data_IF_391928698357
#
_entry.id   IF_391928698357
#
_cell.length_a   1.000
_cell.length_b   1.000
_cell.length_c   1.000
_cell.angle_alpha   90.00
_cell.angle_beta   90.00
_cell.angle_gamma   90.00
#
_symmetry.space_group_name_H-M   'P 1'
#
loop_
_entity.id
_entity.type
_entity.pdbx_description
1 polymer ?
#
# COMPACT_ATOMS: atom_id res chain seq x y z
N UNK A 1 -21.81 -3.63 23.09
CA UNK A 1 -22.21 -2.69 23.79
C UNK A 1 -22.06 -1.54 23.28
N UNK A 2 -21.94 -1.35 21.71
CA UNK A 2 -21.48 -0.18 20.83
C UNK A 2 -22.48 0.32 20.68
N UNK A 3 -23.59 -0.19 20.87
CA UNK A 3 -25.48 0.25 20.43
C UNK A 3 -26.37 1.11 20.82
N UNK A 4 -25.44 1.64 21.80
CA UNK A 4 -26.00 2.72 21.82
C UNK A 4 -25.14 4.60 21.90
N UNK A 5 -24.30 4.43 20.88
CA UNK A 5 -23.55 5.62 20.63
C UNK A 5 -24.46 6.62 19.58
N UNK A 6 -25.23 7.51 20.56
CA UNK A 6 -25.60 9.08 19.95
C UNK A 6 -25.14 9.32 18.40
N UNK A 7 -25.45 9.54 18.06
CA UNK A 7 -24.71 10.02 16.56
C UNK A 7 -23.91 11.90 16.78
N UNK A 8 -22.83 11.69 16.52
CA UNK A 8 -22.45 13.44 17.12
C UNK A 8 -23.31 14.50 16.74
N UNK A 9 -23.62 15.44 17.62
CA UNK A 9 -24.23 16.44 16.93
C UNK A 9 -22.97 17.27 16.80
N UNK A 10 -23.40 18.12 15.73
CA UNK A 10 -22.43 19.17 14.93
C UNK A 10 -23.11 20.04 15.07
N UNK A 11 -24.27 20.56 15.68
CA UNK A 11 -25.04 21.90 15.20
C UNK A 11 -24.59 23.44 15.68
N UNK A 12 -23.67 23.46 17.05
CA UNK A 12 -23.00 24.25 17.30
C UNK A 12 -21.93 24.99 16.41
N UNK A 13 -21.18 24.10 16.27
CA UNK A 13 -20.25 23.93 14.71
C UNK A 13 -20.24 24.38 13.83
N UNK A 14 -21.66 23.98 13.14
CA UNK A 14 -21.85 25.00 11.49
C UNK A 14 -22.64 26.20 12.00
N UNK A 15 -23.21 25.99 13.13
CA UNK A 15 -23.72 28.18 13.53
C UNK A 15 -22.53 28.83 13.52
N UNK A 16 -21.86 28.06 14.03
CA UNK A 16 -20.74 28.92 14.28
C UNK A 16 -20.12 29.77 13.13
N UNK A 17 -19.97 28.51 12.14
CA UNK A 17 -18.95 28.88 10.83
C UNK A 17 -20.01 29.13 10.24
N UNK A 18 -21.26 29.21 9.97
CA UNK A 18 -21.91 29.93 9.14
C UNK A 18 -22.11 32.06 9.94
N UNK A 19 -21.86 32.30 11.14
CA UNK A 19 -21.91 33.16 11.99
C UNK A 19 -20.22 33.64 11.32
N UNK A 20 -19.52 33.09 11.27
CA UNK A 20 -18.24 33.54 10.83
C UNK A 20 -17.51 33.58 9.63
N UNK A 21 -18.73 33.25 8.92
CA UNK A 21 -18.50 33.34 7.41
C UNK A 21 -17.44 32.56 7.10
N UNK A 22 -16.84 31.29 7.32
CA UNK A 22 -16.01 30.47 7.29
C UNK A 22 -16.55 29.60 6.27
N UNK A 23 -15.81 29.44 5.00
CA UNK A 23 -16.16 28.64 3.71
C UNK A 23 -14.96 27.59 3.61
N UNK A 24 -14.47 27.21 4.37
CA UNK A 24 -13.54 26.00 4.05
C UNK A 24 -14.11 24.37 4.12
N UNK A 25 -13.18 23.57 3.09
CA UNK A 25 -14.40 22.26 3.15
C UNK A 25 -14.25 21.86 4.50
N UNK A 26 -15.50 20.95 4.93
CA UNK A 26 -15.36 20.26 6.56
C UNK A 26 -15.47 18.65 5.90
N UNK A 27 -14.76 18.00 6.67
CA UNK A 27 -15.08 16.67 6.36
C UNK A 27 -15.13 15.75 7.78
N UNK A 28 -16.09 15.15 7.74
CA UNK A 28 -16.72 14.49 8.99
C UNK A 28 -15.69 13.32 9.41
N UNK A 29 -15.29 12.73 10.44
CA UNK A 29 -14.47 11.82 11.16
C UNK A 29 -15.69 10.64 10.95
N UNK A 30 -15.61 9.43 11.05
CA UNK A 30 -16.37 8.07 11.04
C UNK A 30 -15.47 7.12 11.29
N UNK A 31 -15.59 6.33 12.91
CA UNK A 31 -15.48 5.16 13.05
C UNK A 31 -15.64 4.06 12.56
N UNK A 32 -15.12 3.13 12.15
CA UNK A 32 -15.33 1.88 11.05
C UNK A 32 -14.69 0.47 12.73
N UNK A 33 -13.86 0.83 13.08
CA UNK A 33 -12.99 0.12 13.87
C UNK A 33 -12.03 0.63 15.19
N UNK A 34 -11.66 0.03 16.27
CA UNK A 34 -10.65 0.77 17.33
C UNK A 34 -10.17 -0.87 17.50
N UNK A 35 -8.80 0.22 17.28
CA UNK A 35 -7.20 -0.80 17.40
C UNK A 35 -6.68 -1.39 16.22
N UNK A 36 -5.51 -1.79 15.58
CA UNK A 36 -5.24 -2.52 14.87
C UNK A 36 -5.63 -4.03 14.88
N UNK A 37 -6.04 -4.53 14.00
CA UNK A 37 -6.13 -6.05 13.54
C UNK A 37 -4.94 -6.85 13.65
N UNK A 38 -3.56 -6.30 13.03
CA UNK A 38 -2.50 -6.91 13.15
C UNK A 38 -1.98 -6.90 14.18
N UNK A 39 -1.74 -5.58 14.81
CA UNK A 39 -0.82 -5.29 15.87
C UNK A 39 -0.05 -5.42 16.52
N UNK A 40 0.77 -6.07 15.39
CA UNK A 40 2.73 -6.69 15.01
C UNK A 40 3.60 -5.99 14.85
N UNK A 41 3.80 -4.90 14.05
CA UNK A 41 4.40 -3.81 13.72
C UNK A 41 5.67 -3.55 14.58
N UNK A 42 6.85 -3.77 14.71
CA UNK A 42 8.18 -3.39 15.80
C UNK A 42 7.75 -1.91 15.88
N UNK A 43 7.20 -1.05 14.86
CA UNK A 43 7.91 0.23 15.04
C UNK A 43 6.43 0.99 15.81
N UNK A 44 5.32 0.21 15.58
CA UNK A 44 4.23 0.67 16.08
C UNK A 44 3.93 1.27 17.16
N UNK A 45 3.47 2.61 17.39
CA UNK A 45 2.72 3.04 18.77
C UNK A 45 1.26 2.14 19.06
N UNK A 46 0.53 1.63 18.20
CA UNK A 46 -0.70 1.49 18.54
C UNK A 46 -0.49 -0.31 19.17
N UNK A 47 0.55 -0.55 18.89
CA UNK A 47 0.89 -2.04 19.95
C UNK A 47 0.02 -1.73 21.38
N UNK A 48 -0.36 -0.85 21.97
CA UNK A 48 -1.30 -0.95 22.71
C UNK A 48 -2.39 -1.94 23.24
N UNK A 49 -2.63 -2.41 24.45
CA UNK A 49 -3.34 -3.36 25.20
C UNK A 49 -4.75 -3.27 24.73
N UNK A 50 -5.24 -2.01 23.22
CA UNK A 50 -6.48 -2.07 22.74
C UNK A 50 -6.72 -3.52 22.29
N UNK A 51 -8.14 -4.44 22.42
CA UNK A 51 -8.75 -5.07 21.86
C UNK A 51 -8.94 -4.42 20.40
N UNK A 52 -8.75 -4.91 19.25
CA UNK A 52 -9.36 -4.77 17.76
C UNK A 52 -10.93 -4.74 18.39
N UNK A 53 -11.94 -4.16 17.84
CA UNK A 53 -13.36 -4.01 17.94
C UNK A 53 -13.60 -3.33 16.70
N UNK A 54 -15.12 -3.86 15.78
CA UNK A 54 -15.85 -3.10 15.03
C UNK A 54 -16.64 -2.79 15.23
N UNK A 55 -17.82 -1.10 14.65
CA UNK A 55 -18.76 -1.04 14.79
C UNK A 55 -19.43 -1.87 13.26
N UNK A 56 -20.80 -2.01 13.90
CA UNK A 56 -21.95 -2.63 13.01
C UNK A 56 -21.64 -2.00 11.52
N UNK A 57 -22.02 -2.50 10.84
CA UNK A 57 -22.06 -1.69 9.32
C UNK A 57 -23.04 -0.87 8.90
N UNK A 58 -24.38 -1.28 9.52
CA UNK A 58 -25.44 -0.54 9.94
C UNK A 58 -25.98 0.57 10.53
N UNK A 59 -24.68 0.92 11.77
CA UNK A 59 -24.55 1.77 12.28
C UNK A 59 -23.50 2.66 11.47
N UNK A 60 -22.19 2.10 10.59
CA UNK A 60 -21.59 3.32 10.08
C UNK A 60 -22.66 3.92 9.16
N UNK A 61 -23.43 2.97 8.10
CA UNK A 61 -24.20 3.61 7.26
C UNK A 61 -25.34 4.31 7.84
N UNK A 62 -25.99 4.51 9.05
CA UNK A 62 -27.02 4.99 9.65
C UNK A 62 -26.08 6.70 9.72
N UNK A 63 -25.05 6.46 10.86
CA UNK A 63 -24.53 7.65 10.75
C UNK A 63 -23.71 8.89 10.01
N UNK A 64 -23.50 7.76 8.58
CA UNK A 64 -23.03 8.50 7.53
C UNK A 64 -24.15 9.65 7.07
N UNK A 65 -25.20 8.74 6.86
CA UNK A 65 -26.83 9.25 5.95
C UNK A 65 -27.31 10.66 6.70
N UNK A 66 -27.28 9.98 8.61
CA UNK A 66 -27.96 11.34 9.50
C UNK A 66 -26.76 12.17 9.18
N UNK A 67 -25.34 12.27 8.94
CA UNK A 67 -24.35 13.64 8.71
C UNK A 67 -24.91 14.21 7.29
N UNK A 68 -25.29 13.21 6.14
CA UNK A 68 -25.58 13.75 4.46
C UNK A 68 -27.08 15.03 5.02
N UNK A 69 -28.07 13.79 5.69
CA UNK A 69 -29.23 15.11 5.83
C UNK A 69 -29.69 15.77 6.97
N UNK A 70 -28.40 15.55 7.94
CA UNK A 70 -28.79 16.65 8.67
C UNK A 70 -28.03 18.28 8.51
N UNK A 71 -26.42 18.01 7.80
CA UNK A 71 -25.67 19.03 7.68
C UNK A 71 -25.22 19.07 6.39
N UNK A 72 -25.98 18.19 5.16
CA UNK A 72 -25.27 18.28 4.02
C UNK A 72 -23.93 18.00 3.72
N UNK A 73 -23.11 17.08 4.55
CA UNK A 73 -21.45 16.66 4.26
C UNK A 73 -21.92 15.46 3.66
N UNK A 74 -20.95 15.35 2.52
CA UNK A 74 -20.98 14.24 1.65
C UNK A 74 -19.45 13.86 2.25
N UNK A 75 -18.41 14.17 2.44
CA UNK A 75 -16.93 14.19 2.65
C UNK A 75 -16.81 13.70 3.79
N UNK A 76 -16.40 12.38 3.78
CA UNK A 76 -16.06 11.88 4.94
C UNK A 76 -14.43 11.19 5.37
N UNK A 77 -13.85 11.25 6.43
CA UNK A 77 -12.43 10.54 6.51
C UNK A 77 -12.79 9.52 8.00
N UNK A 78 -12.05 8.03 7.80
CA UNK A 78 -12.24 7.55 8.36
C UNK A 78 -10.96 6.86 9.15
N UNK A 79 -11.52 7.12 10.78
CA UNK A 79 -10.46 6.94 11.57
C UNK A 79 -9.69 5.73 11.71
N UNK A 80 -10.13 4.57 11.31
CA UNK A 80 -9.61 3.49 11.02
C UNK A 80 -8.11 3.43 10.91
N UNK A 81 -7.24 2.44 11.66
CA UNK A 81 -5.86 2.35 11.62
C UNK A 81 -5.46 1.09 10.10
N UNK A 82 -7.08 0.28 9.74
CA UNK A 82 -7.02 -0.48 9.06
C UNK A 82 -8.69 -0.29 8.46
N UNK A 83 -9.16 0.38 7.32
CA UNK A 83 -10.49 0.28 7.07
C UNK A 83 -10.87 -1.11 6.85
N UNK A 84 -9.61 -2.10 6.14
CA UNK A 84 -10.02 -3.30 5.77
C UNK A 84 -10.41 -4.43 6.85
N UNK A 85 -9.58 -4.27 8.00
CA UNK A 85 -9.28 -5.62 8.82
C UNK A 85 -9.16 -6.84 8.79
N UNK A 86 -9.48 -7.44 9.55
CA UNK A 86 -9.12 -8.93 9.45
C UNK A 86 -9.94 -10.26 8.77
N UNK A 87 -11.57 -9.19 8.04
CA UNK A 87 -12.40 -10.02 7.32
C UNK A 87 -12.84 -9.78 6.64
N UNK A 88 -12.35 -9.98 4.92
CA UNK A 88 -12.40 -9.57 3.83
C UNK A 88 -13.78 -9.61 3.25
N UNK A 89 -14.42 -10.86 3.50
CA UNK A 89 -16.02 -10.79 3.40
C UNK A 89 -17.14 -9.63 4.31
N UNK A 90 -16.68 -9.08 5.57
CA UNK A 90 -17.37 -7.83 6.11
C UNK A 90 -16.41 -6.92 5.35
N UNK A 91 -15.22 -6.47 5.15
CA UNK A 91 -15.15 -6.02 4.02
C UNK A 91 -15.92 -5.35 2.87
N UNK A 92 -16.06 -6.25 1.87
CA UNK A 92 -16.76 -6.40 1.20
C UNK A 92 -18.64 -5.85 0.81
N UNK A 93 -19.24 -6.27 2.28
CA UNK A 93 -20.27 -5.71 2.79
C UNK A 93 -20.05 -4.53 3.01
N UNK A 94 -19.12 -3.80 3.83
CA UNK A 94 -19.23 -2.53 3.85
C UNK A 94 -19.09 -1.72 2.82
N UNK A 95 -18.38 -1.99 1.76
CA UNK A 95 -17.91 -1.62 0.57
C UNK A 95 -19.31 -1.14 -0.58
N UNK A 96 -20.29 -2.66 -0.37
CA UNK A 96 -21.34 -2.38 -0.86
C UNK A 96 -22.79 -1.50 -0.23
N UNK A 97 -22.62 -1.25 1.48
CA UNK A 97 -23.31 -0.53 1.67
C UNK A 97 -22.57 1.12 0.83
N UNK A 98 -21.64 1.43 1.11
CA UNK A 98 -20.78 2.27 0.62
C UNK A 98 -21.26 2.66 -0.81
N UNK A 99 -21.58 1.54 -1.41
CA UNK A 99 -21.77 1.90 -3.08
C UNK A 99 -23.71 1.97 -3.19
N UNK A 100 -24.01 2.03 -2.19
CA UNK A 100 -25.62 2.09 -2.09
C UNK A 100 -26.16 3.67 -1.88
N UNK A 101 -24.64 4.09 -0.43
CA UNK A 101 -24.98 5.78 -0.13
C UNK A 101 -24.80 6.26 -1.50
N UNK A 102 -23.67 6.18 -2.23
CA UNK A 102 -23.25 6.44 -3.15
C UNK A 102 -24.18 6.58 -4.91
N UNK A 103 -25.20 5.18 -4.79
CA UNK A 103 -26.32 5.53 -5.65
C UNK A 103 -27.32 6.53 -5.12
N UNK A 104 -27.81 6.63 -3.52
CA UNK A 104 -28.78 7.62 -3.26
C UNK A 104 -28.11 9.07 -3.56
N UNK A 105 -26.60 9.29 -2.94
CA UNK A 105 -25.83 10.72 -2.70
C UNK A 105 -24.97 10.73 -3.58
N UNK A 106 -24.67 10.90 -4.84
CA UNK A 106 -23.71 10.85 -5.94
C UNK A 106 -22.17 11.58 -5.40
N UNK A 107 -22.55 12.74 -4.57
CA UNK A 107 -21.75 13.79 -4.55
C UNK A 107 -20.79 12.93 -2.93
N UNK A 108 -21.15 11.84 -2.33
CA UNK A 108 -20.34 10.75 -1.34
C UNK A 108 -19.13 10.55 -1.48
N UNK A 109 -18.51 10.99 -1.23
CA UNK A 109 -16.99 10.47 -1.00
C UNK A 109 -16.46 10.42 0.62
N UNK A 110 -15.12 9.38 0.19
CA UNK A 110 -14.31 9.26 1.35
C UNK A 110 -13.00 9.70 1.14
N UNK A 111 -12.32 10.56 1.28
CA UNK A 111 -11.15 11.55 1.31
C UNK A 111 -10.31 11.04 2.25
N UNK A 112 -10.15 9.98 3.07
CA UNK A 112 -9.16 9.25 3.64
C UNK A 112 -9.58 8.07 4.27
N UNK A 113 -8.70 7.25 3.80
CA UNK A 113 -8.66 5.49 4.29
C UNK A 113 -7.50 4.81 4.75
N UNK A 114 -7.40 4.91 5.73
CA UNK A 114 -6.04 3.96 6.55
C UNK A 114 -6.44 2.20 5.59
N UNK A 115 -5.28 1.90 5.25
CA UNK A 115 -5.80 0.33 4.76
C UNK A 115 -3.80 -0.43 4.63
N UNK A 116 -4.22 -1.33 4.76
CA UNK A 116 -3.27 -2.29 4.41
C UNK A 116 -3.39 -2.91 3.39
N UNK A 117 -2.29 -3.14 2.58
CA UNK A 117 -2.72 -3.85 0.67
C UNK A 117 -2.80 -5.40 1.02
N UNK A 118 -2.19 -5.98 2.00
CA UNK A 118 -1.94 -7.62 1.58
C UNK A 118 -3.54 -7.87 1.65
N UNK A 119 -3.22 -8.82 0.95
CA UNK A 119 -4.98 -9.74 0.09
C UNK A 119 -5.43 -9.46 -0.60
N UNK A 120 -5.33 -7.58 -1.02
CA UNK A 120 -6.56 -7.32 -2.35
C UNK A 120 -5.83 -7.61 -3.56
N UNK A 121 -6.81 -7.70 -3.60
CA UNK A 121 -6.82 -8.30 -5.57
C UNK A 121 -7.14 -6.91 -6.19
N UNK A 122 -7.74 -7.00 -7.79
CA UNK A 122 -7.90 -6.44 -8.81
C UNK A 122 -9.14 -5.69 -8.84
N UNK A 123 -10.50 -6.93 -8.34
CA UNK A 123 -11.67 -6.57 -7.93
C UNK A 123 -11.87 -5.87 -6.75
N UNK A 124 -11.20 -6.28 -5.80
CA UNK A 124 -11.65 -5.18 -4.69
C UNK A 124 -11.04 -4.31 -4.21
N UNK A 125 -9.82 -3.91 -5.37
CA UNK A 125 -9.75 -2.14 -5.42
C UNK A 125 -9.98 -1.50 -6.31
N UNK A 126 -10.90 -2.03 -7.35
CA UNK A 126 -11.45 -1.51 -8.19
C UNK A 126 -13.32 -1.14 -7.15
N UNK A 127 -13.43 -2.01 -6.84
CA UNK A 127 -14.82 -2.37 -5.53
C UNK A 127 -14.66 -0.98 -4.58
N UNK A 128 -13.56 -0.77 -4.04
CA UNK A 128 -13.01 0.49 -3.36
C UNK A 128 -12.94 1.85 -4.06
N UNK A 129 -13.03 1.63 -5.29
CA UNK A 129 -12.69 3.09 -6.10
C UNK A 129 -14.61 3.16 -6.06
N UNK A 130 -15.51 2.34 -6.75
CA UNK A 130 -16.50 2.13 -6.81
C UNK A 130 -17.51 2.54 -5.94
N UNK A 131 -17.06 2.27 -4.71
CA UNK A 131 -17.57 2.61 -3.12
C UNK A 131 -17.33 4.34 -2.84
N UNK A 132 -16.16 4.96 -3.49
CA UNK A 132 -16.16 6.53 -3.62
C UNK A 132 -14.68 6.83 -2.54
N UNK A 133 -14.08 5.74 -2.51
CA UNK A 133 -12.68 6.05 -1.88
C UNK A 133 -11.75 6.46 -2.99
N UNK A 134 -11.46 8.00 -2.69
CA UNK A 134 -10.61 8.83 -3.35
C UNK A 134 -9.58 9.33 -3.42
N UNK A 135 -8.99 9.23 -1.94
CA UNK A 135 -7.83 9.26 -1.10
C UNK A 135 -7.79 7.71 -0.47
N UNK A 136 -6.36 7.38 -0.48
CA UNK A 136 -6.10 6.41 0.61
C UNK A 136 -5.16 6.44 1.23
N UNK A 137 -4.60 6.36 2.32
CA UNK A 137 -3.08 6.08 3.05
C UNK A 137 -2.67 4.91 3.15
N UNK A 138 -1.83 4.54 2.64
CA UNK A 138 -1.30 2.78 3.17
C UNK A 138 -0.08 2.82 3.84
N UNK A 139 -0.31 1.63 4.50
CA UNK A 139 0.99 1.43 5.73
C UNK A 139 2.39 0.59 4.50
N UNK A 140 2.43 1.86 3.58
CA UNK A 140 3.56 1.05 2.59
C UNK A 140 5.00 0.88 3.26
N UNK A 141 5.75 2.16 4.09
CA UNK A 141 6.85 1.78 5.01
C UNK A 141 7.97 1.80 4.40
N UNK A 142 8.06 0.75 3.49
CA UNK A 142 9.32 0.63 2.85
C UNK A 142 9.07 -0.06 1.16
N UNK A 143 10.12 0.17 0.28
CA UNK A 143 10.44 0.09 -0.88
C UNK A 143 11.31 -2.07 -0.84
N UNK A 144 11.41 -1.91 0.18
CA UNK A 144 12.30 -3.58 0.55
C UNK A 144 11.46 -4.40 1.21
N UNK A 145 10.86 -5.58 0.11
CA UNK A 145 10.53 -6.99 0.88
C UNK A 145 11.81 -6.97 2.10
N UNK A 146 12.18 -7.39 2.16
CA UNK A 146 13.31 -8.05 3.39
C UNK A 146 13.29 -7.00 4.38
N UNK A 147 13.03 -5.44 4.09
CA UNK A 147 12.81 -4.89 5.66
C UNK A 147 11.52 -4.80 6.21
N UNK A 148 10.54 -5.10 5.09
CA UNK A 148 9.19 -4.68 5.86
C UNK A 148 8.79 -6.09 6.48
N UNK A 149 9.67 -7.28 5.88
CA UNK A 149 9.30 -8.32 6.72
C UNK A 149 10.30 -8.48 8.05
N UNK A 150 11.06 -8.11 8.34
CA UNK A 150 12.27 -7.36 9.46
C UNK A 150 11.13 -6.52 10.49
N UNK A 151 10.52 -5.97 10.22
CA UNK A 151 9.66 -5.17 11.37
C UNK A 151 8.27 -5.55 11.35
N UNK A 152 8.08 -7.27 10.98
CA UNK A 152 7.12 -7.65 10.76
C UNK A 152 5.43 -6.76 10.51
N UNK A 153 6.30 -6.38 9.68
CA UNK A 153 4.77 -5.32 8.60
C UNK A 153 3.91 -6.78 8.19
N UNK A 154 2.79 -6.90 7.90
CA UNK A 154 1.64 -7.09 7.09
C UNK A 154 2.09 -6.99 5.58
N UNK A 155 2.44 -6.11 5.20
CA UNK A 155 2.55 -5.80 3.58
C UNK A 155 3.60 -6.45 3.16
N UNK A 156 3.71 -6.75 1.89
CA UNK A 156 4.67 -6.80 0.77
C UNK A 156 5.07 -5.58 -0.78
N UNK A 157 6.39 -5.65 -0.55
CA UNK A 157 6.18 -4.81 -1.59
C UNK A 157 5.44 -5.03 -2.96
N UNK A 158 4.83 -6.40 -3.37
CA UNK A 158 4.74 -6.59 -4.21
C UNK A 158 3.08 -6.38 -4.01
N UNK A 159 2.53 -6.55 -2.78
CA UNK A 159 1.38 -5.68 -2.58
C UNK A 159 0.84 -4.59 -2.80
N UNK A 160 1.94 -3.70 -2.24
CA UNK A 160 2.07 -2.16 -1.92
C UNK A 160 1.78 -1.91 -3.71
N UNK A 161 2.90 -2.56 -4.57
CA UNK A 161 3.03 -2.23 -5.84
C UNK A 161 1.71 -2.79 -6.50
N UNK A 162 0.87 -3.79 -6.55
CA UNK A 162 -0.35 -3.82 -6.93
C UNK A 162 -1.14 -3.26 -6.86
N UNK A 163 -1.16 -2.62 -5.17
CA UNK A 163 -2.08 -1.61 -4.86
C UNK A 163 -1.95 0.17 -5.50
N UNK A 164 -0.70 0.44 -5.67
CA UNK A 164 -0.25 1.44 -6.51
C UNK A 164 -0.59 1.38 -7.52
N UNK A 165 -0.59 0.59 -8.31
CA UNK A 165 -0.96 0.11 -9.75
C UNK A 165 -2.50 0.59 -10.33
N UNK A 166 -3.54 -0.34 -9.54
CA UNK A 166 -4.41 0.12 -9.58
C UNK A 166 -5.02 1.43 -9.33
N UNK A 167 -4.59 1.91 -7.99
CA UNK A 167 -4.75 3.06 -7.80
C UNK A 167 -4.85 4.42 -8.62
N UNK A 168 -3.43 4.39 -9.19
CA UNK A 168 -2.92 4.52 -10.52
C UNK A 168 -3.97 4.79 -11.64
N UNK A 169 -4.39 3.03 -11.88
CA UNK A 169 -5.19 3.41 -13.17
C UNK A 169 -6.74 3.70 -12.87
N UNK A 170 -7.34 3.87 -11.60
CA UNK A 170 -8.63 3.93 -11.10
C UNK A 170 -8.58 5.87 -10.71
N UNK A 171 -7.20 6.57 -10.72
CA UNK A 171 -6.86 7.78 -10.03
C UNK A 171 -7.50 8.21 -8.53
N UNK A 172 -7.47 7.17 -7.58
CA UNK A 172 -7.23 7.23 -6.67
C UNK A 172 -5.59 8.00 -6.09
N UNK A 173 -6.01 9.04 -5.16
CA UNK A 173 -4.87 9.55 -4.36
C UNK A 173 -4.07 8.87 -3.65
N UNK A 174 -3.05 8.86 -3.59
CA UNK A 174 -1.88 8.37 -2.46
C UNK A 174 -1.15 9.28 -1.56
N UNK A 175 -1.14 10.36 -2.11
CA UNK A 175 -0.36 11.56 -1.79
C UNK A 175 1.03 11.37 -1.40
N UNK A 176 1.21 11.62 -0.32
CA UNK A 176 2.97 11.56 0.53
C UNK A 176 2.64 10.23 0.85
N UNK A 177 3.45 9.32 0.28
CA UNK A 177 3.27 7.73 1.68
C UNK A 177 5.07 7.55 1.91
N UNK A 178 4.42 7.35 3.24
CA UNK A 178 5.58 7.33 4.02
C UNK A 178 6.86 6.09 3.86
N UNK A 179 7.93 6.30 4.01
CA UNK A 179 8.96 5.41 4.10
C UNK A 179 9.99 5.47 5.48
N UNK A 180 9.37 4.95 5.91
CA UNK A 180 10.54 4.61 7.65
C UNK A 180 11.58 4.57 7.03
N UNK A 181 12.96 5.55 8.05
CA UNK A 181 13.89 5.71 7.94
C UNK A 181 14.68 5.49 9.18
N UNK A 182 16.07 4.45 9.18
CA UNK A 182 16.64 4.51 10.66
C UNK A 182 15.97 3.65 11.45
N UNK A 183 15.21 2.19 10.87
CA UNK A 183 14.74 1.17 11.75
C UNK A 183 16.46 0.32 12.70
N UNK A 184 16.24 -0.44 13.49
CA UNK A 184 17.00 -0.92 14.27
C UNK A 184 17.55 -1.93 13.62
N UNK A 185 16.97 -2.74 12.61
CA UNK A 185 17.32 -3.55 11.91
C UNK A 185 16.96 -3.30 10.12
N UNK A 186 17.27 -1.74 10.30
CA UNK A 186 17.62 -2.04 8.52
C UNK A 186 18.91 -2.23 8.53
N UNK A 187 19.67 -2.18 7.30
CA UNK A 187 20.85 -2.39 6.49
C UNK A 187 21.33 -1.38 5.74
N UNK A 188 22.14 -1.44 5.40
CA UNK A 188 22.78 -1.16 3.76
C UNK A 188 22.07 -2.20 2.60
N UNK A 189 22.18 -3.05 3.05
CA UNK A 189 21.32 -4.12 1.74
C UNK A 189 19.79 -3.53 1.45
N UNK A 190 19.18 -3.07 2.34
CA UNK A 190 17.78 -3.34 2.33
C UNK A 190 17.89 -1.92 1.77
N UNK A 191 18.32 -0.76 1.89
CA UNK A 191 18.26 0.52 1.28
C UNK A 191 18.50 0.16 -0.61
N UNK A 192 19.68 -0.30 -0.89
CA UNK A 192 20.08 -1.23 -1.88
C UNK A 192 19.14 -1.52 -2.57
N UNK A 193 18.25 -2.40 -1.68
CA UNK A 193 16.99 -3.18 -2.23
C UNK A 193 15.66 -2.18 -2.61
N UNK A 194 15.43 -1.40 -1.80
CA UNK A 194 14.50 -0.57 -1.73
C UNK A 194 14.61 0.79 -3.50
N UNK A 195 16.34 1.25 -2.96
CA UNK A 195 16.25 1.81 -4.55
C UNK A 195 16.39 1.42 -5.72
N UNK A 196 16.43 -0.22 -5.66
CA UNK A 196 16.22 -1.03 -6.47
C UNK A 196 15.16 -1.11 -7.19
N UNK A 197 14.08 -1.20 -6.49
CA UNK A 197 12.65 -1.33 -6.56
C UNK A 197 11.94 -0.29 -6.89
N UNK A 198 12.36 1.19 -6.97
CA UNK A 198 12.06 2.38 -7.47
C UNK A 198 11.87 2.14 -8.99
N UNK A 199 11.84 0.96 -9.76
CA UNK A 199 12.30 0.74 -10.89
C UNK A 199 10.84 0.40 -11.24
N UNK A 200 10.41 -0.52 -10.59
CA UNK A 200 8.74 -1.14 -10.90
C UNK A 200 7.70 0.19 -10.54
N UNK A 201 8.27 1.08 -9.26
CA UNK A 201 7.03 2.16 -9.61
C UNK A 201 7.11 3.06 -10.84
N UNK A 202 8.21 2.82 -11.77
CA UNK A 202 8.42 4.70 -12.93
C UNK A 202 7.48 5.06 -13.15
N UNK A 203 6.31 3.89 -13.39
CA UNK A 203 5.05 4.46 -14.36
C UNK A 203 3.69 5.35 -13.27
N UNK A 204 4.09 4.83 -11.77
CA UNK A 204 3.18 5.71 -11.13
C UNK A 204 3.51 6.83 -10.26
N UNK A 205 4.77 7.31 -10.08
CA UNK A 205 5.27 7.69 -9.12
C UNK A 205 4.82 9.44 -10.27
N UNK A 206 4.54 10.33 -9.19
CA UNK A 206 3.69 11.68 -9.69
C UNK A 206 3.44 12.64 -8.50
N UNK A 207 4.20 13.84 -8.33
CA UNK A 207 3.81 15.31 -7.59
C UNK A 207 2.87 14.84 -6.32
N UNK A 208 1.99 14.35 -7.55
CA UNK A 208 0.31 14.71 -6.70
C UNK A 208 -0.46 13.61 -6.27
N UNK A 209 -0.16 12.71 -6.89
CA UNK A 209 -0.68 11.48 -7.24
C UNK A 209 0.00 10.07 -6.35
N UNK A 210 0.82 10.09 -6.12
CA UNK A 210 2.27 9.10 -5.63
C UNK A 210 3.54 9.60 -5.52
N UNK A 211 4.23 9.92 -4.19
CA UNK A 211 5.63 9.85 -4.04
C UNK A 211 6.22 9.47 -2.68
N UNK A 212 7.13 9.14 -2.10
CA UNK A 212 7.60 8.85 -1.21
C UNK A 212 7.76 9.80 -0.07
N UNK A 213 7.57 9.97 0.73
CA UNK A 213 7.82 10.78 2.13
C UNK A 213 8.44 9.68 3.04
N UNK A 214 10.21 10.27 2.90
CA UNK A 214 10.79 9.73 4.52
C UNK A 214 10.77 10.76 5.89
N UNK A 215 10.48 9.51 6.54
CA UNK A 215 10.22 9.75 8.13
C UNK A 215 11.41 8.89 8.52
N UNK A 216 12.17 9.70 9.66
CA UNK A 216 13.06 9.03 10.49
C UNK A 216 12.04 8.11 11.43
N UNK A 217 12.25 6.81 11.73
CA UNK A 217 11.65 6.47 12.89
C UNK A 217 11.68 7.13 14.20
N UNK A 218 10.49 7.52 14.84
CA UNK A 218 10.09 7.79 16.21
C UNK A 218 9.76 6.38 17.20
N UNK A 219 11.03 6.33 17.42
CA UNK A 219 10.71 4.92 18.49
C UNK A 219 10.00 5.88 19.86
N UNK A 220 8.53 5.04 20.10
CA UNK A 220 7.37 5.41 21.21
C UNK A 220 7.22 4.58 22.24
N UNK A 221 6.92 4.85 23.70
CA UNK A 221 6.84 3.78 24.59
C UNK A 221 6.35 2.69 24.48
N UNK A 222 5.44 2.69 23.40
CA UNK A 222 4.26 1.58 23.42
C UNK A 222 4.78 0.51 22.33
N UNK A 223 5.61 1.32 21.63
CA UNK A 223 6.12 0.43 20.49
C UNK A 223 7.19 -0.84 20.90
N UNK A 224 7.06 -2.24 20.08
CA UNK A 224 7.78 -3.15 20.28
C UNK A 224 9.17 -3.01 20.71
N UNK A 225 9.99 -2.11 19.73
CA UNK A 225 11.05 -1.52 19.66
C UNK A 225 11.70 -1.27 21.15
N UNK A 226 10.87 0.02 21.78
CA UNK A 226 10.30 0.44 23.41
C UNK A 226 10.80 -0.85 24.16
N UNK A 227 9.63 -1.21 23.99
CA UNK A 227 9.42 -2.87 25.14
C UNK A 227 10.92 -3.86 25.30
N UNK A 228 11.08 -4.07 23.83
CA UNK A 228 12.42 -5.01 23.92
C UNK A 228 13.67 -4.62 23.89
N UNK A 229 14.12 -3.52 24.01
CA UNK A 229 15.64 -2.72 24.12
C UNK A 229 16.09 -2.39 25.55
N UNK A 230 16.34 -2.82 26.04
CA UNK A 230 17.01 -2.64 27.74
C UNK A 230 17.36 -0.78 27.70
N UNK A 231 17.24 -0.49 28.81
CA UNK A 231 17.40 1.66 28.75
C UNK A 231 18.93 2.23 28.76
N UNK A 232 19.95 0.62 28.92
CA UNK A 232 21.12 0.45 28.99
C UNK A 232 21.81 0.02 27.57
N UNK A 233 20.69 -0.46 26.68
CA UNK A 233 21.50 -0.78 25.85
C UNK A 233 22.21 0.30 24.84
N UNK A 234 23.47 0.41 24.21
CA UNK A 234 24.46 0.98 23.36
C UNK A 234 23.63 1.93 22.37
N UNK A 235 22.46 0.12 21.68
CA UNK A 235 21.99 1.00 20.69
C UNK A 235 21.18 2.58 21.09
N UNK A 236 20.87 3.01 21.73
CA UNK A 236 20.29 4.44 22.46
C UNK A 236 21.31 5.60 21.98
N UNK A 237 22.58 4.90 22.15
CA UNK A 237 23.69 6.03 21.55
C UNK A 237 23.38 6.84 19.93
N UNK A 238 22.66 5.83 19.31
CA UNK A 238 21.92 6.25 17.95
C UNK A 238 20.90 7.06 18.53
N UNK A 239 19.89 7.26 18.99
CA UNK A 239 19.14 8.10 19.09
C UNK A 239 19.20 9.32 20.15
N UNK A 240 18.45 10.40 19.60
CA UNK A 240 18.24 11.64 20.41
C UNK A 240 16.53 11.61 20.64
N UNK A 241 16.34 12.45 21.51
CA UNK A 241 14.98 13.11 21.94
C UNK A 241 14.19 13.82 20.79
N UNK A 242 13.40 13.57 20.12
CA UNK A 242 12.92 13.95 19.19
C UNK A 242 12.22 15.31 19.92
N UNK A 243 11.94 15.84 20.45
CA UNK A 243 11.64 17.62 21.06
C UNK A 243 12.79 17.77 21.98
N UNK A 244 12.86 19.16 21.61
CA UNK A 244 13.77 20.14 21.98
C UNK A 244 13.89 20.39 23.93
N UNK A 245 12.64 20.79 23.97
CA UNK A 245 12.26 21.83 24.92
C UNK A 245 12.79 21.32 26.66
N UNK A 246 13.02 20.24 26.50
CA UNK A 246 12.87 19.18 28.12
C UNK A 246 14.50 18.60 28.08
N UNK A 247 15.71 18.60 27.43
CA UNK A 247 16.74 17.43 27.30
C UNK A 247 17.36 17.85 28.98
N UNK A 248 17.44 19.20 29.15
CA UNK A 248 18.11 19.68 30.33
C UNK A 248 17.07 19.29 31.95
N UNK A 249 15.70 19.33 31.97
CA UNK A 249 15.25 19.40 32.95
C UNK A 249 14.91 17.87 33.30
N UNK A 250 14.88 16.78 32.23
CA UNK A 250 15.30 15.22 33.29
C UNK A 250 16.69 14.34 32.80
N UNK A 251 16.98 13.59 33.79
CA UNK A 251 17.36 12.74 33.95
C UNK A 251 17.18 11.66 32.04
N UNK A 252 18.65 11.21 31.89
CA UNK A 252 18.32 10.07 30.44
C UNK A 252 17.21 8.83 31.03
N UNK A 253 17.37 8.83 32.29
CA UNK A 253 16.37 7.52 32.60
C UNK A 253 14.88 7.67 32.29
N UNK A 254 14.59 8.91 32.72
CA UNK A 254 12.92 9.91 33.12
C UNK A 254 12.97 9.55 31.86
N UNK A 255 13.65 10.77 30.92
CA UNK A 255 13.42 10.89 29.20
C UNK A 255 13.19 9.78 28.38
N UNK A 256 13.83 8.69 28.88
CA UNK A 256 13.69 7.27 28.44
C UNK A 256 11.95 6.61 28.56
N UNK A 257 11.91 6.81 29.55
CA UNK A 257 9.90 6.62 29.90
C UNK A 257 9.25 7.73 29.06
N UNK A 258 9.28 9.01 29.31
CA UNK A 258 8.51 9.83 29.20
C UNK A 258 8.23 10.22 27.63
N UNK A 259 9.34 10.03 26.86
CA UNK A 259 9.66 10.63 25.58
C UNK A 259 9.41 10.06 24.41
N UNK A 260 9.91 10.47 22.83
CA UNK A 260 9.86 9.52 21.53
C UNK A 260 11.15 10.20 21.71
N UNK A 261 11.80 9.04 20.72
CA UNK A 261 13.31 9.16 20.06
C UNK A 261 13.14 9.04 18.56
N UNK A 262 14.07 9.80 18.29
CA UNK A 262 14.70 9.63 16.69
C UNK A 262 16.16 9.20 16.77
N UNK A 263 16.43 8.09 15.86
CA UNK A 263 17.66 8.04 15.06
C UNK A 263 18.15 9.04 14.47
N UNK A 264 19.52 9.30 14.63
CA UNK A 264 20.50 9.84 14.11
C UNK A 264 20.94 9.45 12.87
N UNK A 265 20.31 9.56 11.66
CA UNK A 265 20.59 8.52 10.32
C UNK A 265 21.92 9.66 9.74
N UNK A 266 22.64 9.05 9.53
CA UNK A 266 24.00 9.71 8.19
C UNK A 266 24.03 8.74 7.01
N UNK A 267 23.12 8.18 6.52
CA UNK A 267 23.04 7.36 5.80
C UNK A 267 23.14 8.00 4.30
N UNK A 268 24.17 7.51 3.34
CA UNK A 268 24.31 7.85 2.25
C UNK A 268 23.78 7.43 0.86
N UNK A 269 23.17 5.72 1.49
CA UNK A 269 22.59 5.04 0.63
C UNK A 269 20.82 5.91 0.45
N UNK A 270 20.35 6.47 1.41
CA UNK A 270 19.14 7.02 1.05
C UNK A 270 19.39 8.89 0.58
N UNK A 271 20.52 8.64 0.16
CA UNK A 271 20.38 10.14 -1.10
C UNK A 271 20.09 9.71 -2.36
N UNK A 272 21.16 8.34 -2.19
CA UNK A 272 20.47 7.49 -3.60
C UNK A 272 18.93 7.11 -4.36
N UNK A 273 18.62 6.72 -2.75
CA UNK A 273 17.05 6.72 -2.71
C UNK A 273 16.11 7.84 -3.42
N UNK A 274 16.50 8.78 -2.92
CA UNK A 274 15.76 10.38 -3.03
C UNK A 274 16.18 10.87 -4.33
N UNK A 275 17.53 10.84 -5.05
CA UNK A 275 17.82 10.69 -6.62
C UNK A 275 16.71 10.41 -7.36
N UNK A 276 17.15 8.50 -7.15
CA UNK A 276 16.42 7.95 -7.89
C UNK A 276 14.78 7.49 -7.85
N UNK A 277 14.45 8.30 -7.03
CA UNK A 277 12.97 9.00 -7.00
C UNK A 277 12.76 9.97 -7.72
N UNK A 278 13.48 11.27 -7.17
CA UNK A 278 13.69 12.21 -8.32
C UNK A 278 13.71 12.25 -9.75
N UNK A 279 14.47 11.41 -9.91
CA UNK A 279 14.89 10.94 -11.82
C UNK A 279 13.54 10.72 -12.47
N UNK A 280 12.82 9.79 -11.39
CA UNK A 280 11.68 8.81 -11.70
C UNK A 280 10.45 10.00 -11.70
N UNK A 281 9.94 10.73 -10.90
CA UNK A 281 9.26 12.36 -10.28
C UNK A 281 9.19 13.10 -11.73
N UNK A 282 11.12 13.21 -11.96
CA UNK A 282 10.99 14.31 -12.94
C UNK A 282 11.09 14.02 -15.02
N UNK A 283 10.84 12.38 -14.78
CA UNK A 283 11.07 11.82 -16.21
C UNK A 283 9.67 10.94 -16.10
N UNK A 284 8.84 11.64 -16.77
CA UNK A 284 7.80 11.08 -16.96
C UNK A 284 7.79 9.64 -18.10
N UNK A 285 7.61 8.53 -17.28
CA UNK A 285 7.72 7.16 -17.60
C UNK A 285 6.31 6.95 -17.83
N UNK A 286 5.89 6.36 -18.76
CA UNK A 286 4.62 5.76 -19.33
C UNK A 286 5.09 4.95 -20.41
N UNK A 287 3.72 3.92 -20.60
CA UNK A 287 3.56 2.66 -21.35
C UNK A 287 2.35 2.59 -22.30
N UNK A 288 2.78 1.67 -23.25
CA UNK A 288 1.36 1.65 -24.43
C UNK A 288 1.60 -0.21 -24.75
N UNK A 289 0.52 -0.50 -24.61
CA UNK A 289 0.54 -1.98 -24.76
C UNK A 289 -0.74 -1.80 -26.27
N UNK A 290 0.09 -2.60 -27.31
CA UNK A 290 -0.79 -2.58 -28.92
C UNK A 290 -0.68 -4.18 -29.11
N UNK A 291 -2.07 -4.63 -29.11
CA UNK A 291 -2.57 -6.05 -29.67
C UNK A 291 -3.26 -6.04 -31.21
N UNK A 292 -2.34 -7.05 -31.66
CA UNK A 292 -3.13 -7.50 -32.84
C UNK A 292 -3.20 -8.98 -33.15
N UNK A 293 -3.67 -9.27 -33.44
CA UNK A 293 -4.57 -10.70 -33.65
C UNK A 293 -3.55 -11.98 -32.93
N UNK A 294 -1.96 -11.63 -33.75
CA UNK A 294 -1.36 -12.96 -32.97
C UNK A 294 0.18 -12.37 -32.31
N UNK A 295 -0.05 -11.05 -31.71
CA UNK A 295 1.04 -10.21 -31.91
C UNK A 295 0.21 -9.20 -30.21
N UNK A 296 1.17 -9.21 -29.29
CA UNK A 296 1.24 -8.22 -28.21
C UNK A 296 2.43 -7.46 -28.33
N UNK A 297 2.40 -6.04 -28.42
CA UNK A 297 3.69 -5.01 -28.29
C UNK A 297 3.84 -4.11 -27.15
N UNK A 298 4.97 -4.27 -26.43
CA UNK A 298 5.29 -3.07 -25.64
C UNK A 298 5.94 -2.00 -25.98
N UNK A 299 5.12 -1.04 -25.54
CA UNK A 299 6.72 0.18 -25.94
C UNK A 299 6.46 0.92 -24.68
N UNK A 300 7.44 1.53 -24.26
CA UNK A 300 8.25 2.62 -23.02
C UNK A 300 8.29 3.23 -23.71
N UNK A 301 8.22 4.68 -22.90
CA UNK A 301 7.81 5.94 -23.36
C UNK A 301 9.03 6.27 -22.16
N UNK A 302 10.17 7.76 -22.11
CA UNK A 302 10.69 8.92 -21.39
C UNK A 302 10.36 9.74 -21.74
N UNK A 303 9.25 10.69 -21.32
CA UNK A 303 8.81 12.33 -21.90
C UNK A 303 8.58 12.56 -23.22
N UNK A 304 7.63 10.96 -23.24
CA UNK A 304 7.13 11.07 -25.13
C UNK A 304 8.55 10.59 -25.88
N UNK A 305 9.62 10.00 -25.61
CA UNK A 305 10.52 9.32 -26.74
C UNK A 305 10.38 7.84 -25.77
N UNK A 306 10.25 6.76 -27.12
CA UNK A 306 10.28 5.40 -27.64
C UNK A 306 11.89 5.29 -26.48
N UNK A 307 11.66 4.71 -25.75
CA UNK A 307 12.98 3.93 -24.83
C UNK A 307 13.13 2.32 -25.02
N UNK A 308 12.19 1.81 -25.29
CA UNK A 308 11.98 0.45 -25.41
C UNK A 308 10.62 -0.34 -25.99
N UNK A 309 10.77 -1.53 -26.63
CA UNK A 309 10.41 -1.64 -27.59
C UNK A 309 10.18 -3.54 -27.79
N UNK A 310 8.98 -3.95 -26.84
CA UNK A 310 9.49 -5.49 -26.84
C UNK A 310 7.91 -5.91 -27.53
N UNK A 311 7.88 -7.38 -28.01
CA UNK A 311 6.57 -7.22 -28.62
C UNK A 311 6.54 -9.15 -28.60
N UNK A 312 5.90 -9.99 -28.37
CA UNK A 312 5.71 -11.30 -28.04
C UNK A 312 4.08 -11.81 -29.07
N UNK A 313 4.67 -12.98 -29.25
CA UNK A 313 3.08 -13.80 -29.73
C UNK A 313 2.36 -13.90 -28.42
N UNK A 314 1.26 -13.41 -28.76
CA UNK A 314 -0.04 -13.20 -28.33
C UNK A 314 -0.49 -15.14 -27.11
N UNK A 315 0.37 -15.77 -27.70
CA UNK A 315 0.42 -17.29 -27.20
C UNK A 315 1.50 -17.68 -26.06
N UNK A 316 2.28 -16.85 -26.23
CA UNK A 316 4.28 -16.79 -25.26
C UNK A 316 3.90 -17.00 -23.92
N UNK A 317 5.10 -17.58 -23.54
CA UNK A 317 4.62 -17.73 -22.09
C UNK A 317 4.91 -16.12 -21.26
N UNK A 318 5.59 -15.29 -21.56
CA UNK A 318 5.38 -14.44 -21.23
C UNK A 318 3.90 -13.15 -20.54
N UNK A 319 3.45 -13.51 -21.99
CA UNK A 319 2.29 -13.04 -22.12
C UNK A 319 1.25 -13.59 -21.03
N UNK A 320 1.27 -14.89 -21.48
CA UNK A 320 0.04 -15.47 -19.93
C UNK A 320 0.78 -15.36 -18.31
N UNK A 321 2.23 -15.41 -18.34
CA UNK A 321 2.25 -14.80 -16.86
C UNK A 321 1.95 -13.15 -16.69
N UNK A 322 2.20 -12.36 -17.46
CA UNK A 322 1.80 -10.62 -17.31
C UNK A 322 -0.07 -10.82 -17.05
N UNK A 323 -0.48 -11.42 -17.87
CA UNK A 323 -2.01 -12.12 -17.88
C UNK A 323 -2.74 -12.54 -16.28
N UNK A 324 -2.01 -13.59 -15.87
CA UNK A 324 -2.29 -13.91 -14.56
C UNK A 324 -1.50 -13.52 -13.06
N UNK A 325 -0.88 -12.89 -13.44
CA UNK A 325 -0.20 -11.82 -12.29
C UNK A 325 -0.93 -10.38 -12.27
N UNK A 326 -1.31 -9.99 -13.42
CA UNK A 326 -1.99 -8.68 -13.45
C UNK A 326 -3.08 -8.49 -11.89
N UNK A 327 -3.52 -9.20 -11.94
CA UNK A 327 -4.83 -8.84 -11.22
C UNK A 327 -4.83 -8.74 -9.65
N UNK A 328 -3.61 -10.06 -9.41
CA UNK A 328 -3.26 -10.76 -7.75
C UNK A 328 -1.48 -10.78 -7.94
N UNK A 329 -1.15 -10.45 -6.60
CA UNK A 329 0.33 -11.48 -6.49
C UNK A 329 -0.14 -13.49 -6.90
N UNK A 330 1.04 -13.88 -7.58
CA UNK A 330 0.59 -15.23 -7.62
C UNK A 330 2.68 -15.68 -6.79
N UNK A 331 2.33 -17.42 -6.30
CA UNK A 331 3.28 -17.93 -6.08
C UNK A 331 3.95 -18.52 -6.98
N UNK A 332 4.79 -18.98 -7.21
CA UNK A 332 5.54 -20.01 -8.41
C UNK A 332 4.36 -21.28 -8.65
N UNK A 333 4.54 -21.77 -7.14
CA UNK A 333 3.72 -23.05 -7.46
C UNK A 333 2.42 -22.82 -8.13
N UNK A 334 1.70 -21.63 -7.75
CA UNK A 334 0.18 -21.54 -8.17
C UNK A 334 0.13 -20.72 -9.50
N UNK A 335 1.01 -19.91 -10.21
CA UNK A 335 1.36 -19.51 -11.48
C UNK A 335 1.66 -20.84 -12.05
N UNK A 336 2.53 -21.93 -11.88
CA UNK A 336 2.66 -22.69 -12.93
C UNK A 336 1.79 -23.72 -12.99
N UNK A 337 1.47 -23.69 -11.93
CA UNK A 337 -0.16 -25.01 -11.75
C UNK A 337 -1.22 -24.39 -12.94
N UNK A 338 -1.36 -22.77 -13.07
CA UNK A 338 -2.56 -22.41 -13.76
C UNK A 338 -1.83 -22.12 -15.09
N UNK A 339 -0.67 -22.21 -15.18
CA UNK A 339 -0.47 -22.59 -16.63
C UNK A 339 -0.66 -23.39 -17.24
N UNK A 340 0.07 -24.58 -16.43
CA UNK A 340 -0.22 -26.07 -16.88
C UNK A 340 -2.03 -26.58 -17.60
N UNK A 341 -2.92 -26.22 -16.37
CA UNK A 341 -4.53 -26.07 -16.66
C UNK A 341 -4.17 -25.97 -17.60
N UNK A 342 -4.05 -24.24 -18.46
CA UNK A 342 -4.81 -23.62 -19.57
C UNK A 342 -3.91 -24.40 -20.44
N UNK A 343 -2.62 -24.84 -20.84
CA UNK A 343 -2.06 -25.60 -22.05
C UNK A 343 -2.92 -26.92 -22.29
N UNK A 344 -3.15 -27.54 -20.95
CA UNK A 344 -3.89 -28.75 -21.42
C UNK A 344 -5.20 -28.22 -21.77
N UNK A 345 -5.99 -27.37 -21.48
CA UNK A 345 -7.69 -27.14 -21.91
C UNK A 345 -7.34 -26.08 -23.30
N UNK A 346 -5.85 -25.62 -23.69
CA UNK A 346 -5.87 -25.49 -25.36
C UNK A 346 -4.92 -26.48 -25.91
N UNK A 347 -4.68 -27.45 -25.49
CA UNK A 347 -4.20 -28.20 -26.13
C UNK A 347 -2.99 -27.67 -26.67
N UNK A 348 -1.65 -27.17 -25.79
CA UNK A 348 -0.71 -26.61 -26.30
C UNK A 348 0.63 -27.53 -25.20
N UNK A 349 1.56 -27.10 -25.79
CA UNK A 349 2.79 -27.56 -25.03
C UNK A 349 2.92 -26.85 -23.36
N UNK A 350 3.19 -27.95 -22.63
CA UNK A 350 3.17 -27.85 -21.17
C UNK A 350 4.66 -27.15 -20.62
N UNK A 351 4.78 -25.41 -20.34
CA UNK A 351 5.67 -24.86 -19.39
C UNK A 351 6.19 -25.78 -18.55
N UNK A 352 7.28 -26.21 -19.11
CA UNK A 352 8.21 -27.01 -17.68
C UNK A 352 8.27 -25.63 -16.67
N UNK A 353 9.15 -26.03 -15.45
CA UNK A 353 9.53 -24.74 -14.43
C UNK A 353 10.68 -24.20 -14.65
N UNK A 354 11.68 -24.72 -15.20
CA UNK A 354 12.88 -23.34 -15.84
C UNK A 354 12.38 -22.64 -16.92
N UNK A 355 11.25 -23.04 -18.00
CA UNK A 355 10.93 -21.98 -19.01
C UNK A 355 10.47 -21.52 -18.32
N UNK A 356 9.44 -21.62 -16.96
CA UNK A 356 9.44 -20.41 -16.17
C UNK A 356 9.93 -19.65 -15.30
N UNK A 357 10.79 -20.00 -14.89
CA UNK A 357 11.79 -19.29 -14.58
C UNK A 357 12.56 -18.25 -15.30
N UNK A 358 13.39 -18.59 -16.54
CA UNK A 358 14.05 -18.29 -17.46
C UNK A 358 13.04 -17.07 -18.00
N UNK A 359 11.69 -17.44 -18.24
CA UNK A 359 10.60 -16.06 -18.46
C UNK A 359 10.39 -14.89 -17.27
N UNK A 360 10.18 -15.58 -16.40
CA UNK A 360 9.91 -14.90 -14.55
C UNK A 360 11.49 -13.69 -15.33
N UNK A 361 12.81 -14.44 -14.77
CA UNK A 361 13.58 -13.72 -14.41
C UNK A 361 13.96 -12.52 -15.91
N UNK A 362 13.82 -12.80 -17.37
CA UNK A 362 13.16 -12.02 -18.20
C UNK A 362 12.68 -10.95 -18.14
N UNK A 363 11.49 -10.94 -17.93
CA UNK A 363 10.28 -10.03 -17.58
C UNK A 363 10.65 -8.96 -16.29
N UNK A 364 11.52 -9.71 -15.18
CA UNK A 364 11.76 -9.09 -13.69
C UNK A 364 12.72 -7.70 -14.79
N UNK A 365 13.99 -8.30 -15.28
CA UNK A 365 15.01 -7.62 -15.65
C UNK A 365 14.38 -6.82 -16.54
N UNK A 366 13.22 -6.48 -17.41
CA UNK A 366 12.70 -5.64 -18.41
C UNK A 366 11.59 -5.23 -17.53
N UNK A 367 11.96 -5.12 -15.85
CA UNK A 367 10.75 -4.65 -15.32
C UNK A 367 9.48 -4.45 -15.39
N UNK A 368 9.09 -5.69 -16.08
CA UNK A 368 7.39 -5.88 -16.18
C UNK A 368 6.79 -6.36 -15.27
N UNK A 369 7.42 -7.14 -14.29
CA UNK A 369 6.82 -7.93 -13.49
C UNK A 369 8.05 -7.97 -12.32
N UNK A 370 7.43 -8.11 -10.99
CA UNK A 370 8.27 -7.90 -9.64
C UNK A 370 7.76 -9.02 -9.17
N UNK A 371 8.66 -9.64 -8.67
CA UNK A 371 8.81 -10.67 -7.35
C UNK A 371 9.50 -11.09 -6.19
N UNK A 372 9.12 -11.58 -5.13
CA UNK A 372 9.88 -11.96 -3.71
C UNK A 372 10.71 -12.64 -4.27
N UNK A 373 11.91 -12.86 -3.50
CA UNK A 373 12.70 -13.56 -3.82
C UNK A 373 12.53 -14.15 -2.03
N UNK A 374 12.56 -15.68 -1.97
CA UNK A 374 12.94 -16.30 -0.69
C UNK A 374 13.71 -17.54 -0.97
N UNK A 375 14.35 -17.76 -0.27
CA UNK A 375 15.30 -18.54 -0.01
C UNK A 375 15.11 -20.11 0.77
N UNK A 376 14.92 -21.10 0.24
CA UNK A 376 14.19 -22.31 0.55
C UNK A 376 16.00 -23.28 1.13
N UNK A 377 15.99 -23.12 2.55
CA UNK A 377 17.05 -23.78 3.21
C UNK A 377 17.09 -25.48 3.24
N UNK A 378 15.90 -25.62 2.73
CA UNK A 378 15.90 -27.10 2.94
C UNK A 378 15.94 -27.96 1.40
N UNK A 379 16.22 -27.23 0.42
CA UNK A 379 16.81 -27.62 -1.13
C UNK A 379 18.07 -26.76 -1.61
N UNK A 380 18.51 -25.50 -1.02
CA UNK A 380 19.33 -24.28 -1.55
C UNK A 380 18.88 -23.63 -2.38
N UNK A 381 17.44 -23.55 -2.68
CA UNK A 381 16.78 -22.87 -4.12
C UNK A 381 16.37 -21.86 -3.85
N UNK A 382 16.31 -20.93 -4.43
CA UNK A 382 15.58 -19.77 -4.87
C UNK A 382 14.25 -19.72 -5.12
N UNK A 383 13.40 -19.50 -4.61
CA UNK A 383 11.93 -19.37 -5.37
C UNK A 383 11.14 -17.72 -5.45
N UNK A 384 10.20 -17.87 -6.42
CA UNK A 384 9.74 -16.44 -6.61
C UNK A 384 8.05 -16.42 -5.97
N UNK A 385 8.27 -15.63 -5.09
CA UNK A 385 6.85 -15.61 -4.46
C UNK A 385 6.31 -14.25 -4.54
N UNK A 386 5.07 -14.09 -4.59
CA UNK A 386 4.49 -12.90 -4.68
C UNK A 386 4.48 -12.59 -5.68
N UNK A 387 4.25 -12.96 -7.67
CA UNK A 387 4.86 -12.41 -8.38
C UNK A 387 3.80 -11.19 -9.12
N UNK A 388 3.57 -10.49 -9.52
CA UNK A 388 2.66 -9.64 -9.68
C UNK A 388 3.29 -8.23 -10.93
N UNK A 389 2.50 -8.59 -11.83
CA UNK A 389 2.89 -7.78 -13.30
C UNK A 389 2.80 -6.09 -12.60
N UNK A 390 3.54 -5.36 -13.13
CA UNK A 390 3.83 -4.03 -12.99
C UNK A 390 2.91 -2.98 -13.64
N UNK A 391 2.77 -3.57 -15.53
CA UNK A 391 1.84 -2.76 -15.87
C UNK A 391 0.31 -3.22 -15.99
N UNK A 392 -0.58 -2.93 -16.30
CA UNK A 392 -1.69 -3.11 -16.41
C UNK A 392 -2.31 -3.66 -17.53
N UNK A 393 -2.56 -4.86 -17.96
CA UNK A 393 -3.14 -6.19 -18.85
C UNK A 393 -4.12 -6.68 -18.76
N UNK A 394 -5.27 -6.51 -19.19
CA UNK A 394 -6.29 -7.75 -18.96
C UNK A 394 -6.56 -8.75 -20.22
N UNK A 395 -7.31 -9.93 -20.38
CA UNK A 395 -7.09 -10.66 -21.20
C UNK A 395 -8.37 -9.77 -21.82
N UNK A 396 -7.99 -10.09 -23.43
CA UNK A 396 -9.50 -9.81 -23.92
C UNK A 396 -10.50 -10.31 -24.08
N UNK A 397 -11.74 -9.40 -23.81
CA UNK A 397 -13.16 -9.58 -23.06
C UNK A 397 -13.06 -10.78 -24.94
N UNK A 398 -14.17 -12.25 -23.99
CA UNK A 398 -14.44 -12.94 -25.37
C UNK A 398 -15.60 -12.28 -25.42
N UNK A 399 -15.14 -11.75 -26.58
CA UNK A 399 -16.63 -11.44 -27.34
C UNK A 399 -17.55 -12.84 -27.83
N UNK A 400 -18.65 -13.08 -27.09
CA UNK A 400 -19.44 -13.97 -27.05
C UNK A 400 -20.29 -13.35 -27.79
#
# INVERSE_FOLDING_TARGET
MTDLVLFPDYSDFFETRKKLNVDSPVYITIEGSRGCHWNKCHFCYLNTDYKYRLKAIDKITQEIKYMINTYEIFEFQFLDNDLIGKDMERFHLLLDSFIEIKNEFPRFQIVLAEIITKDLDYVTIKKMFDAGIIYAQIGYESASSILLKKINKKNTFSSNLLYVKFANFHKVILGGVNVLTGLPEETTEDIIEACSNLRFLRFFLDYKMFRHVTIPLTVNSSSVYYKEINEDDPIWNLYKLSHIILRNTFNRKDQWKIFEFVRLINNIQWNSFHQIEKYYLTNKHTYRIERDQNKISYKEYINNKNIKSLSWSTDSLEVEILYRTNDKPRSFKKLHSELVASAINRNKSIPDEISLKKSLEFLYNEGLVYYDKSFDASNGENYFENIVSVIVIFYPETTN
#
